data_IF_244939982617
#
_entry.id   IF_244939982617
#
_cell.length_a   1.000
_cell.length_b   1.000
_cell.length_c   1.000
_cell.angle_alpha   90.00
_cell.angle_beta   90.00
_cell.angle_gamma   90.00
#
_symmetry.space_group_name_H-M   'P 1'
#
loop_
_entity.id
_entity.type
_entity.pdbx_description
1 polymer ?
#
# COMPACT_ATOMS: atom_id res chain seq x y z
N UNK A 1 -9.87 -13.95 -3.25
CA UNK A 1 -9.98 -12.39 -3.18
C UNK A 1 -9.81 -11.95 -4.31
N UNK A 2 -9.91 -10.91 -4.52
CA UNK A 2 -9.37 -9.63 -5.81
C UNK A 2 -8.65 -8.27 -4.75
N UNK A 3 -8.28 -7.96 -5.44
CA UNK A 3 -7.51 -6.58 -4.74
C UNK A 3 -8.31 -5.56 -4.41
N UNK A 4 -9.20 -5.49 -5.13
CA UNK A 4 -10.56 -4.62 -5.14
C UNK A 4 -11.51 -5.11 -3.49
N UNK A 5 -11.41 -6.00 -3.08
CA UNK A 5 -11.97 -6.63 -1.74
C UNK A 5 -11.20 -6.59 -0.61
N UNK A 6 -9.88 -6.14 -0.56
CA UNK A 6 -9.00 -5.81 0.53
C UNK A 6 -9.21 -4.19 1.42
N UNK A 7 -9.03 -4.65 2.25
CA UNK A 7 -9.76 -3.33 3.41
C UNK A 7 -8.60 -2.80 3.58
N UNK A 8 -8.97 -1.00 3.71
CA UNK A 8 -7.73 0.10 4.13
C UNK A 8 -7.02 -0.51 4.84
N UNK A 9 -5.38 -0.36 5.19
CA UNK A 9 -4.55 -0.74 6.25
C UNK A 9 -4.18 -2.53 5.93
N UNK A 10 -4.95 -3.14 5.08
CA UNK A 10 -4.19 -4.61 5.23
C UNK A 10 -3.13 -4.55 4.16
N UNK A 11 -2.25 -6.19 4.58
CA UNK A 11 -1.95 -6.09 3.60
C UNK A 11 -1.16 -7.84 2.93
N UNK A 12 -1.42 -7.76 1.75
CA UNK A 12 -2.10 -8.96 1.09
C UNK A 12 -0.58 -9.21 0.07
N UNK A 13 -0.47 -10.62 -0.58
CA UNK A 13 0.39 -11.15 -1.36
C UNK A 13 -0.36 -11.71 -2.62
N UNK A 14 0.20 -10.76 -4.05
CA UNK A 14 -0.31 -11.31 -5.19
C UNK A 14 0.12 -12.77 -5.39
N UNK A 15 -0.80 -13.50 -5.65
CA UNK A 15 -1.44 -14.79 -6.10
C UNK A 15 -1.09 -14.96 -7.72
N UNK A 16 -2.07 -14.66 -8.32
CA UNK A 16 -2.03 -14.58 -10.02
C UNK A 16 -2.22 -12.92 -10.10
N UNK A 17 -1.70 -12.23 -11.49
CA UNK A 17 -2.34 -11.25 -12.24
C UNK A 17 -2.99 -11.87 -13.54
N UNK A 18 -4.15 -11.27 -13.42
CA UNK A 18 -5.06 -11.20 -14.35
C UNK A 18 -4.87 -10.21 -15.53
N UNK A 19 -5.88 -10.41 -16.21
CA UNK A 19 -5.57 -8.82 -17.48
C UNK A 19 -4.94 -10.00 -19.43
N UNK A 20 -5.26 -9.69 -20.24
CA UNK A 20 -5.00 -10.12 -21.36
C UNK A 20 -3.65 -9.20 -22.20
N UNK A 21 -3.08 -10.08 -22.93
CA UNK A 21 -1.82 -9.12 -23.56
C UNK A 21 -1.33 -8.42 -22.98
N UNK A 22 -1.24 -7.08 -23.43
CA UNK A 22 -0.37 -5.73 -23.21
C UNK A 22 -0.75 -5.26 -21.48
N UNK A 23 -2.14 -5.38 -20.85
CA UNK A 23 -2.36 -5.17 -19.91
C UNK A 23 -1.63 -5.98 -19.16
N UNK A 24 -1.68 -7.46 -18.49
CA UNK A 24 -0.79 -7.88 -17.85
C UNK A 24 0.83 -7.44 -17.95
N UNK A 25 0.93 -7.22 -19.65
CA UNK A 25 2.79 -6.80 -19.03
C UNK A 25 3.09 -5.99 -18.76
N UNK A 26 2.13 -4.44 -18.81
CA UNK A 26 2.04 -3.27 -17.60
C UNK A 26 1.89 -3.54 -16.53
N UNK A 27 1.29 -4.31 -15.94
CA UNK A 27 1.22 -4.42 -14.51
C UNK A 27 1.98 -4.99 -13.71
N UNK A 28 2.84 -5.85 -14.60
CA UNK A 28 4.21 -6.67 -14.51
C UNK A 28 5.41 -5.67 -14.57
N UNK A 29 5.59 -4.85 -15.63
CA UNK A 29 6.85 -3.81 -15.65
C UNK A 29 6.13 -2.54 -13.84
N UNK A 30 5.04 -2.38 -13.83
CA UNK A 30 4.57 -1.79 -12.96
C UNK A 30 5.05 -2.42 -11.34
N UNK A 31 5.56 -3.62 -11.43
CA UNK A 31 6.05 -4.03 -10.10
C UNK A 31 4.65 -5.02 -9.57
N UNK A 32 3.82 -5.04 -10.36
CA UNK A 32 2.32 -5.79 -9.77
C UNK A 32 3.18 -7.51 -10.16
N UNK A 33 4.04 -7.97 -9.45
CA UNK A 33 4.35 -9.67 -9.69
C UNK A 33 3.92 -10.22 -9.13
N UNK A 34 3.41 -11.90 -9.15
CA UNK A 34 2.85 -13.04 -8.55
C UNK A 34 4.08 -12.71 -7.12
N UNK A 35 3.99 -13.29 -5.74
CA UNK A 35 4.45 -12.97 -4.49
C UNK A 35 5.19 -11.41 -3.94
N UNK A 36 4.44 -11.03 -4.84
CA UNK A 36 4.99 -9.50 -3.98
C UNK A 36 3.77 -9.13 -3.05
N UNK A 37 4.62 -8.48 -1.69
CA UNK A 37 3.34 -8.27 -0.63
C UNK A 37 2.72 -6.53 -1.18
N UNK A 38 2.09 -6.46 -0.94
CA UNK A 38 0.91 -5.18 -1.22
C UNK A 38 0.20 -4.61 0.26
N UNK A 39 0.14 -3.39 0.17
CA UNK A 39 -0.87 -2.62 0.94
C UNK A 39 -1.75 -1.60 0.57
N UNK A 40 -2.80 -1.73 0.42
CA UNK A 40 -4.18 -0.77 0.64
C UNK A 40 -3.62 0.64 1.51
N UNK A 41 -3.72 1.52 1.04
CA UNK A 41 -3.59 2.68 1.55
C UNK A 41 -4.58 3.77 2.06
N UNK A 42 -4.92 4.03 0.80
CA UNK A 42 -6.17 5.03 0.64
C UNK A 42 -7.35 4.20 -0.79
N UNK A 43 -8.56 4.60 -0.32
CA UNK A 43 -9.44 4.78 -2.03
C UNK A 43 -9.90 5.74 -2.04
N UNK A 44 -10.39 6.19 -3.28
CA UNK A 44 -10.69 7.08 -3.97
C UNK A 44 -12.24 7.39 -2.90
N UNK A 45 -13.11 8.03 -2.51
CA UNK A 45 -14.17 8.66 -2.51
C UNK A 45 -14.98 7.81 -3.14
N UNK A 46 -15.05 7.56 -4.38
CA UNK A 46 -15.48 6.83 -4.92
C UNK A 46 -15.42 5.71 -5.95
N UNK A 47 -14.56 5.08 -5.03
CA UNK A 47 -14.57 3.78 -5.25
C UNK A 47 -13.50 3.65 -6.22
N UNK A 48 -13.09 4.07 -7.16
CA UNK A 48 -11.87 4.39 -7.92
C UNK A 48 -11.35 5.68 -8.23
N UNK A 49 -10.16 5.70 -8.36
CA UNK A 49 -8.86 4.66 -8.49
C UNK A 49 -8.50 4.29 -7.11
N UNK A 50 -7.49 3.11 -6.87
CA UNK A 50 -7.17 2.40 -5.95
C UNK A 50 -5.55 3.02 -5.70
N UNK A 51 -5.47 3.20 -4.12
CA UNK A 51 -3.76 3.73 -4.00
C UNK A 51 -3.52 2.52 -2.89
N UNK A 52 -2.21 1.88 -3.30
CA UNK A 52 -1.57 0.55 -2.66
C UNK A 52 -0.16 0.98 -2.71
N UNK A 53 0.66 0.52 -1.90
CA UNK A 53 1.95 0.74 -1.62
C UNK A 53 2.47 -0.92 -2.10
N UNK A 54 3.33 -0.79 -2.92
CA UNK A 54 4.41 -1.98 -3.85
C UNK A 54 5.92 -1.31 -3.51
N UNK A 55 5.97 -2.53 -3.02
CA UNK A 55 8.14 -2.51 -1.87
C UNK A 55 8.00 -1.50 -1.78
N UNK A 56 8.39 -0.49 -2.40
CA UNK A 56 9.54 1.04 -1.75
C UNK A 56 8.61 2.00 -1.98
N UNK A 57 7.16 1.69 -3.18
CA UNK A 57 6.93 3.44 -3.68
C UNK A 57 4.96 2.86 -3.53
N UNK A 58 4.62 4.21 -3.77
CA UNK A 58 3.27 4.16 -3.64
C UNK A 58 2.83 3.97 -5.10
N UNK A 59 1.87 3.23 -5.66
CA UNK A 59 1.13 3.44 -6.94
C UNK A 59 -0.52 3.20 -6.84
N UNK A 60 -0.62 3.70 -7.87
CA UNK A 60 -2.38 4.25 -7.87
C UNK A 60 -2.95 3.42 -9.26
N UNK A 61 -3.67 2.79 -9.05
CA UNK A 61 -4.38 1.42 -10.68
C UNK A 61 -6.04 1.92 -10.47
N UNK A 62 -6.56 1.38 -11.51
CA UNK A 62 -7.54 2.18 -11.32
C UNK A 62 -8.37 0.64 -10.90
N UNK A 63 -9.85 0.59 -10.56
CA UNK A 63 -10.84 -0.31 -10.08
C UNK A 63 -10.61 -1.67 -10.83
N UNK A 64 -10.90 -1.39 -12.32
CA UNK A 64 -10.53 -2.33 -13.34
C UNK A 64 -9.42 -3.88 -13.26
N UNK A 65 -8.70 -2.95 -13.27
CA UNK A 65 -7.06 -3.23 -12.88
C UNK A 65 -7.08 -4.52 -11.94
N UNK A 66 -7.59 -4.10 -10.52
CA UNK A 66 -7.63 -4.33 -9.47
C UNK A 66 -8.45 -5.44 -9.24
N UNK A 67 -9.57 -5.45 -9.82
CA UNK A 67 -9.94 -7.09 -10.16
C UNK A 67 -9.63 -8.04 -10.82
N UNK A 68 -8.81 -7.76 -11.86
CA UNK A 68 -8.19 -9.02 -12.82
C UNK A 68 -7.04 -9.70 -11.42
N UNK A 69 -6.83 -9.24 -10.82
CA UNK A 69 -5.49 -9.06 -9.57
C UNK A 69 -5.70 -10.06 -8.41
N UNK A 70 -6.05 -11.13 -8.38
CA UNK A 70 -6.05 -12.22 -7.15
C UNK A 70 -5.08 -12.16 -6.47
N UNK A 71 -5.23 -11.81 -5.08
CA UNK A 71 -4.27 -11.58 -3.96
C UNK A 71 -4.82 -12.54 -2.93
N UNK A 72 -3.76 -13.13 -1.53
CA UNK A 72 -4.44 -13.79 -0.47
C UNK A 72 -3.76 -12.96 0.96
N UNK A 73 -4.88 -13.05 1.32
CA UNK A 73 -4.32 -11.57 2.62
C UNK A 73 -3.60 -12.41 3.39
N UNK A 74 -2.32 -11.35 4.15
CA UNK A 74 -1.71 -12.26 5.13
C UNK A 74 -1.74 -11.90 6.59
N UNK A 75 -2.15 -12.55 7.57
CA UNK A 75 -2.53 -12.11 8.90
C UNK A 75 -1.52 -11.15 9.44
N UNK A 76 -1.60 -10.08 9.69
CA UNK A 76 -0.63 -9.54 10.50
C UNK A 76 -0.25 -9.58 11.30
N UNK A 77 0.02 -10.60 12.03
CA UNK A 77 -0.28 -11.64 12.99
C UNK A 77 1.25 -11.24 14.04
N UNK A 78 2.03 -10.54 13.60
CA UNK A 78 2.78 -10.19 15.11
C UNK A 78 3.23 -8.72 15.42
N UNK A 79 2.34 -8.04 15.56
CA UNK A 79 2.34 -6.89 16.13
C UNK A 79 1.41 -7.13 17.66
N UNK A 80 2.86 -6.82 18.73
CA UNK A 80 2.50 -6.70 19.90
C UNK A 80 1.28 -7.11 20.63
N UNK A 81 0.98 -8.32 20.64
CA UNK A 81 0.88 -9.05 22.53
C UNK A 81 1.41 -8.87 23.03
N UNK A 82 1.92 -7.36 23.73
CA UNK A 82 2.10 -6.99 24.89
C UNK A 82 1.57 -7.64 26.18
N UNK A 83 1.32 -8.37 27.04
CA UNK A 83 0.82 -8.69 28.18
C UNK A 83 0.35 -8.24 28.56
N UNK A 84 -0.95 -7.70 28.40
CA UNK A 84 -1.86 -7.94 29.21
C UNK A 84 -2.40 -8.41 30.47
N UNK A 85 -1.90 -9.55 30.63
CA UNK A 85 -2.09 -10.62 31.90
C UNK A 85 -0.60 -10.72 32.91
N UNK A 86 0.19 -9.70 32.61
CA UNK A 86 1.28 -10.13 33.51
C UNK A 86 1.35 -8.86 34.52
N UNK A 87 1.12 -9.55 35.88
CA UNK A 87 0.87 -9.08 37.02
C UNK A 87 2.31 -8.60 37.72
N UNK A 88 3.47 -9.00 37.02
CA UNK A 88 4.84 -8.60 37.38
C UNK A 88 5.60 -7.83 36.38
N UNK A 89 5.78 -6.86 36.93
CA UNK A 89 5.79 -5.54 35.98
C UNK A 89 7.48 -5.29 35.69
N UNK A 90 8.34 -6.51 35.93
CA UNK A 90 10.21 -6.75 35.38
C UNK A 90 10.41 -6.89 34.78
N UNK A 91 9.95 -7.41 33.68
CA UNK A 91 11.08 -8.03 32.27
C UNK A 91 10.63 -7.86 31.31
N UNK A 92 10.09 -6.37 30.57
CA UNK A 92 9.86 -6.51 29.28
C UNK A 92 10.90 -5.20 28.70
N UNK A 93 12.33 -5.41 29.14
CA UNK A 93 12.94 -4.26 28.59
C UNK A 93 13.82 -4.83 27.33
N UNK A 94 13.89 -5.90 26.86
CA UNK A 94 14.78 -6.79 26.15
C UNK A 94 13.63 -6.33 24.81
N UNK A 95 13.20 -5.29 24.69
CA UNK A 95 12.54 -4.73 22.65
C UNK A 95 13.28 -3.45 22.50
N UNK A 96 14.52 -3.15 21.52
CA UNK A 96 14.45 -2.28 20.81
C UNK A 96 13.69 -1.51 20.39
N UNK A 97 14.10 -0.12 20.96
CA UNK A 97 13.19 0.96 20.32
C UNK A 97 13.21 0.99 19.16
N UNK A 98 12.34 1.01 18.03
CA UNK A 98 12.21 1.17 16.67
C UNK A 98 11.40 2.48 16.74
N UNK A 99 11.77 3.33 16.89
CA UNK A 99 11.30 4.90 16.64
C UNK A 99 11.34 5.10 15.01
N UNK A 100 9.93 5.61 14.84
CA UNK A 100 10.14 6.16 13.63
C UNK A 100 9.81 7.52 13.63
N UNK A 101 10.97 8.08 12.60
CA UNK A 101 11.69 9.23 12.15
C UNK A 101 10.49 10.47 11.98
N UNK A 102 9.57 11.21 12.83
CA UNK A 102 8.59 12.03 12.52
C UNK A 102 9.51 13.22 11.82
N UNK A 103 9.82 13.04 9.78
CA UNK A 103 9.84 14.32 9.71
C UNK A 103 8.38 15.00 8.98
N UNK A 104 7.87 15.79 9.77
CA UNK A 104 6.89 17.02 9.84
C UNK A 104 7.31 17.88 8.91
N UNK A 105 7.21 18.34 7.73
CA UNK A 105 7.82 19.72 7.16
C UNK A 105 7.36 19.59 5.39
N UNK A 106 7.28 20.84 4.67
CA UNK A 106 6.37 21.77 5.11
C UNK A 106 5.28 21.77 4.14
N UNK A 107 4.85 22.57 4.05
CA UNK A 107 3.43 23.36 3.45
C UNK A 107 4.13 24.10 2.19
N UNK A 108 4.10 24.42 0.90
CA UNK A 108 4.43 24.98 0.02
C UNK A 108 3.57 24.99 -1.03
N UNK A 109 2.18 25.44 -0.61
CA UNK A 109 1.83 27.17 -1.73
C UNK A 109 2.67 26.80 -3.34
N UNK A 110 1.50 27.06 -3.76
CA UNK A 110 1.26 27.03 -5.18
C UNK A 110 1.15 28.51 -5.74
N UNK A 111 2.22 29.16 -6.36
CA UNK A 111 2.07 30.36 -7.28
C UNK A 111 3.09 30.14 -8.93
N UNK A 112 2.44 30.88 -9.84
CA UNK A 112 3.19 31.36 -10.96
C UNK A 112 3.26 30.06 -11.82
N UNK A 113 3.13 30.37 -13.66
CA UNK A 113 2.82 31.69 -14.25
C UNK A 113 2.09 31.38 -15.44
N UNK A 114 0.95 31.56 -15.74
CA UNK A 114 0.92 32.42 -17.42
C UNK A 114 1.82 32.30 -18.03
N UNK A 115 1.11 31.77 -19.49
CA UNK A 115 1.46 32.42 -20.44
C UNK A 115 2.10 31.86 -21.90
N UNK A 116 2.01 31.53 -22.39
CA UNK A 116 1.87 31.73 -24.33
C UNK A 116 3.21 31.55 -24.87
N UNK A 117 2.85 31.27 -26.16
CA UNK A 117 3.67 31.02 -27.28
C UNK A 117 4.17 30.13 -27.49
N UNK A 118 4.36 29.05 -28.73
CA UNK A 118 4.22 29.28 -29.96
C UNK A 118 4.12 27.90 -30.76
N UNK A 119 3.34 28.14 -32.14
CA UNK A 119 3.71 27.27 -33.14
C UNK A 119 2.61 27.68 -33.93
#
# INVERSE_FOLDING_TARGET
MTLDQLPIGDTAAITFVGGEGALRRRLLDMGLTPKTLVSIRKTAPMGDPIELRVRSYELTIRLDDARTITVCPLPQQFREKGCDSCSRREKCDSVPSFTPSRHHGHHSENPAAKEEASV
#
